data_IF_864663579051
#
_entry.id   IF_864663579051
#
_cell.length_a   1.000
_cell.length_b   1.000
_cell.length_c   1.000
_cell.angle_alpha   90.00
_cell.angle_beta   90.00
_cell.angle_gamma   90.00
#
_symmetry.space_group_name_H-M   'P 1'
#
loop_
_entity.id
_entity.type
_entity.pdbx_description
1 polymer ?
#
# COMPACT_ATOMS: atom_id res chain seq x y z
N UNK A 1 -3.36 -18.12 -5.24
CA UNK A 1 -3.43 -16.87 -4.71
C UNK A 1 -5.10 -16.16 -5.30
N UNK A 2 -5.57 -15.64 -4.87
CA UNK A 2 -6.92 -15.44 -5.01
C UNK A 2 -7.17 -14.08 -4.95
N UNK A 3 -7.17 -13.84 -6.16
CA UNK A 3 -7.37 -11.69 -6.78
C UNK A 3 -8.97 -11.88 -6.60
N UNK A 4 -9.74 -12.21 -6.12
CA UNK A 4 -11.10 -12.51 -5.48
C UNK A 4 -11.60 -11.29 -5.54
N UNK A 5 -11.19 -10.06 -4.62
CA UNK A 5 -11.58 -9.23 -4.02
C UNK A 5 -10.95 -8.09 -5.00
N UNK A 6 -9.83 -8.17 -5.73
CA UNK A 6 -9.40 -6.86 -6.62
C UNK A 6 -10.02 -6.85 -7.15
N UNK A 7 -10.31 -5.56 -8.26
CA UNK A 7 -9.84 -4.34 -7.57
C UNK A 7 -10.66 -3.95 -6.15
N UNK A 8 -9.65 -3.78 -5.16
CA UNK A 8 -9.95 -3.58 -3.88
C UNK A 8 -9.70 -2.16 -3.37
N UNK A 9 -10.81 -1.65 -3.34
CA UNK A 9 -11.24 -0.04 -2.90
C UNK A 9 -10.71 0.44 -1.46
N UNK A 10 -10.10 1.36 -0.36
CA UNK A 10 -10.08 1.63 0.56
C UNK A 10 -9.56 3.36 0.54
N UNK A 11 -10.14 3.70 1.89
CA UNK A 11 -10.01 4.84 2.28
C UNK A 11 -9.93 5.14 3.72
N UNK A 12 -9.31 6.04 4.48
CA UNK A 12 -9.30 6.68 5.40
C UNK A 12 -7.86 7.80 5.86
N UNK A 13 -7.90 8.58 6.73
CA UNK A 13 -7.17 9.68 7.48
C UNK A 13 -5.40 8.88 7.31
N UNK A 14 -4.49 9.39 6.91
CA UNK A 14 -3.16 9.17 7.36
C UNK A 14 -2.78 9.30 8.54
N UNK A 15 -2.30 8.06 8.88
CA UNK A 15 -1.77 8.00 10.08
C UNK A 15 -0.48 7.87 10.61
N UNK A 16 0.07 7.99 11.63
CA UNK A 16 0.86 7.75 12.09
C UNK A 16 1.71 6.36 12.26
N UNK A 17 2.49 5.35 11.37
CA UNK A 17 2.61 4.06 12.03
C UNK A 17 4.09 4.03 13.03
N UNK A 18 4.46 2.99 13.48
CA UNK A 18 5.90 2.41 14.84
C UNK A 18 7.04 2.81 14.06
N UNK A 19 6.70 3.66 13.49
CA UNK A 19 8.64 4.63 13.57
C UNK A 19 9.42 3.92 12.43
N UNK A 20 9.28 2.67 11.73
CA UNK A 20 9.89 1.28 11.97
C UNK A 20 11.64 1.77 11.15
N UNK A 21 11.87 3.29 10.97
CA UNK A 21 12.72 3.38 9.74
C UNK A 21 12.52 3.43 8.44
N UNK A 22 11.00 3.23 7.97
CA UNK A 22 10.84 3.51 6.29
C UNK A 22 11.50 4.73 5.51
N UNK A 23 11.29 6.01 5.93
CA UNK A 23 12.01 7.07 5.21
C UNK A 23 13.70 6.80 5.49
N UNK A 24 14.22 6.39 6.45
CA UNK A 24 15.67 6.04 6.59
C UNK A 24 15.94 5.00 5.57
N UNK A 25 15.03 3.98 5.09
CA UNK A 25 15.00 3.29 3.28
C UNK A 25 14.96 3.61 2.26
N UNK A 26 14.02 4.37 2.23
CA UNK A 26 14.00 5.98 0.80
C UNK A 26 12.43 5.20 0.83
N UNK A 27 11.73 4.55 1.46
CA UNK A 27 10.58 3.67 1.27
C UNK A 27 9.61 4.44 2.20
N UNK A 28 9.39 5.69 2.33
CA UNK A 28 7.97 6.16 3.45
C UNK A 28 6.81 5.30 3.07
N UNK A 29 6.36 4.71 3.94
CA UNK A 29 4.71 4.57 4.36
C UNK A 29 3.92 5.10 5.15
N UNK A 30 2.76 4.93 4.11
CA UNK A 30 1.23 6.02 4.97
C UNK A 30 0.67 4.54 5.50
N UNK A 31 0.11 4.93 6.50
CA UNK A 31 -0.90 3.80 7.76
C UNK A 31 -2.13 4.53 8.08
N UNK A 32 -3.17 3.51 7.44
CA UNK A 32 -4.46 3.57 8.11
C UNK A 32 -5.09 3.08 9.44
N UNK A 33 -5.70 4.02 9.97
CA UNK A 33 -6.28 3.46 11.02
C UNK A 33 -6.90 2.30 11.45
N UNK A 34 -6.68 1.63 12.47
CA UNK A 34 -7.36 0.76 12.79
C UNK A 34 -8.53 -0.05 12.29
N UNK A 35 -9.89 0.90 12.45
CA UNK A 35 -11.65 0.77 12.07
C UNK A 35 -10.76 0.72 10.39
N UNK A 36 -10.69 1.67 9.61
CA UNK A 36 -10.25 1.21 7.59
C UNK A 36 -9.45 -0.41 7.92
N UNK A 37 -8.38 -0.57 8.50
CA UNK A 37 -7.93 -1.84 8.24
C UNK A 37 -8.88 -3.17 8.72
N UNK A 38 -10.10 -2.74 9.85
CA UNK A 38 -10.59 -4.05 9.97
C UNK A 38 -12.09 -3.95 9.21
N UNK A 39 -12.35 -3.33 8.65
CA UNK A 39 -13.09 -3.07 7.06
C UNK A 39 -12.70 -3.83 6.16
N UNK A 40 -11.40 -4.80 6.03
CA UNK A 40 -10.73 -5.06 5.04
C UNK A 40 -11.77 -6.82 5.15
N UNK A 41 -11.91 -7.58 3.92
CA UNK A 41 -11.83 -8.85 3.54
C UNK A 41 -11.39 -9.69 4.61
N UNK A 42 -12.37 -10.94 5.23
CA UNK A 42 -11.37 -11.21 6.52
C UNK A 42 -10.37 -12.61 5.75
N UNK A 43 -11.01 -12.92 4.68
CA UNK A 43 -10.38 -13.88 3.90
C UNK A 43 -9.21 -13.47 2.50
N UNK A 44 -8.82 -11.80 2.77
CA UNK A 44 -7.76 -11.33 2.12
C UNK A 44 -6.25 -11.72 2.64
N UNK A 45 -5.65 -12.22 1.53
CA UNK A 45 -4.40 -12.98 1.74
C UNK A 45 -3.25 -11.61 1.89
N UNK A 46 -2.41 -12.09 3.27
CA UNK A 46 -1.46 -11.02 3.50
C UNK A 46 -0.20 -11.40 2.26
N UNK A 47 0.50 -10.03 2.49
CA UNK A 47 1.30 -9.77 1.69
C UNK A 47 1.40 -8.47 1.04
N UNK A 48 2.45 -8.48 -0.35
CA UNK A 48 2.30 -7.01 -1.33
C UNK A 48 1.62 -6.99 -2.05
N UNK A 49 0.73 -5.85 -2.19
CA UNK A 49 0.32 -5.36 -3.15
C UNK A 49 0.20 -4.03 -4.04
N UNK A 50 -0.28 -3.65 -4.91
CA UNK A 50 0.34 -2.63 -6.31
C UNK A 50 -0.80 -2.08 -6.49
N UNK A 51 -0.98 -0.57 -6.67
CA UNK A 51 -2.26 -0.37 -7.26
C UNK A 51 -1.76 1.64 -7.57
N UNK A 52 -3.34 2.25 -7.38
CA UNK A 52 -3.62 3.61 -7.68
C UNK A 52 -3.69 4.33 -5.96
N UNK A 53 -3.00 5.33 -5.77
CA UNK A 53 -3.19 6.22 -4.86
C UNK A 53 -3.51 7.75 -4.83
N UNK A 54 -4.70 8.26 -4.35
CA UNK A 54 -4.60 9.55 -3.95
C UNK A 54 -4.94 10.30 -2.41
N UNK A 55 -4.26 11.37 -2.94
CA UNK A 55 -4.20 11.82 -1.45
C UNK A 55 -4.69 13.37 -1.35
N UNK A 56 -5.48 13.19 -0.67
CA UNK A 56 -6.97 14.16 -0.84
C UNK A 56 -7.65 14.51 -2.03
N UNK A 57 -7.57 15.60 -2.94
CA UNK A 57 -8.02 15.95 -4.13
C UNK A 57 -6.99 16.07 -5.10
N UNK A 58 -5.73 15.66 -5.34
CA UNK A 58 -4.28 15.60 -5.83
C UNK A 58 -4.57 14.89 -6.85
N UNK A 59 -2.89 14.72 -7.56
CA UNK A 59 -2.84 13.52 -8.52
C UNK A 59 -3.04 12.02 -7.78
N UNK A 60 -3.01 11.63 -8.89
CA UNK A 60 -3.12 10.11 -8.81
C UNK A 60 -2.19 9.29 -9.10
N UNK A 61 -1.22 8.12 -7.89
CA UNK A 61 0.22 8.33 -8.39
C UNK A 61 0.05 6.77 -8.33
N UNK A 62 0.82 5.53 -8.64
CA UNK A 62 1.67 4.48 -8.40
C UNK A 62 1.85 4.33 -7.05
N UNK A 63 1.55 2.83 -6.52
CA UNK A 63 1.71 2.87 -5.08
C UNK A 63 1.72 1.52 -5.12
N UNK A 64 2.70 0.73 -4.33
CA UNK A 64 2.91 -0.37 -3.43
C UNK A 64 2.35 -0.39 -1.57
N UNK A 65 1.45 -1.35 -1.38
CA UNK A 65 0.77 -1.60 -0.06
C UNK A 65 1.36 -2.91 0.33
N UNK A 66 1.96 -3.10 1.61
CA UNK A 66 1.92 -4.01 2.63
C UNK A 66 0.59 -4.20 3.43
N UNK A 67 0.38 -5.19 3.55
CA UNK A 67 -1.32 -6.12 4.19
C UNK A 67 -0.23 -7.19 5.00
N UNK A 68 -0.95 -7.00 6.28
CA UNK A 68 -0.17 -8.00 7.21
C UNK A 68 -0.52 -8.04 8.18
N UNK A 69 0.47 -9.10 9.15
CA UNK A 69 -0.16 -8.89 10.49
C UNK A 69 0.86 -8.31 11.31
N UNK A 70 0.70 -7.33 12.33
CA UNK A 70 1.31 -6.26 12.59
C UNK A 70 2.24 -7.02 13.82
N UNK A 71 3.58 -7.19 14.93
CA UNK A 71 3.69 -7.86 15.45
C UNK A 71 3.66 -7.23 16.78
N UNK A 72 3.72 -6.03 16.54
CA UNK A 72 3.31 -4.82 17.60
C UNK A 72 1.96 -5.03 18.93
N UNK A 73 1.35 -5.70 17.56
CA UNK A 73 -0.27 -6.43 18.46
C UNK A 73 -0.16 -7.61 18.75
N UNK A 74 0.84 -8.11 19.08
CA UNK A 74 0.77 -9.63 19.06
C UNK A 74 0.60 -10.35 17.90
N UNK A 75 0.45 -9.82 16.55
CA UNK A 75 -0.11 -10.34 15.54
C UNK A 75 -1.89 -10.70 15.61
N UNK A 76 -2.28 -9.90 16.44
CA UNK A 76 -3.80 -10.13 16.39
C UNK A 76 -4.97 -8.94 15.75
N UNK A 77 -3.95 -7.74 15.34
CA UNK A 77 -4.46 -6.85 14.29
C UNK A 77 -3.60 -6.58 12.72
N UNK A 78 -3.99 -6.89 11.86
CA UNK A 78 -3.30 -6.77 10.86
C UNK A 78 -2.98 -4.95 10.60
N UNK A 79 -2.01 -4.37 9.65
CA UNK A 79 -1.67 -2.94 9.20
C UNK A 79 -2.06 -3.08 7.87
N UNK A 80 -2.34 -1.96 6.93
CA UNK A 80 -1.74 -1.51 5.65
C UNK A 80 -0.69 -0.85 5.75
N UNK A 81 0.45 -0.60 5.21
CA UNK A 81 1.30 0.36 4.48
C UNK A 81 1.60 0.10 3.30
N UNK A 82 0.91 1.93 2.93
CA UNK A 82 1.30 2.04 1.47
C UNK A 82 2.63 3.32 1.49
N UNK A 83 3.39 2.93 0.36
CA UNK A 83 4.24 3.60 -0.45
C UNK A 83 3.43 3.92 -1.58
N UNK A 84 3.76 5.77 -1.78
CA UNK A 84 3.06 5.77 -2.98
C UNK A 84 4.61 6.10 -3.72
N UNK A 85 4.50 5.98 -5.25
CA UNK A 85 5.67 6.23 -5.82
C UNK A 85 6.06 7.35 -6.65
N UNK A 86 6.00 8.53 -5.51
CA UNK A 86 5.95 9.91 -5.67
C UNK A 86 6.42 10.91 -4.80
N UNK A 87 7.66 11.58 -4.92
CA UNK A 87 8.34 12.05 -3.79
C UNK A 87 7.21 13.41 -3.20
N UNK A 88 6.73 13.28 -2.51
CA UNK A 88 5.91 14.58 -1.81
C UNK A 88 6.67 15.40 -1.28
N UNK A 89 6.71 16.59 -0.87
CA UNK A 89 7.92 17.84 -0.01
C UNK A 89 7.35 17.97 1.26
N UNK A 90 6.36 17.53 2.00
CA UNK A 90 6.36 17.44 3.32
C UNK A 90 5.56 15.89 3.36
N UNK A 91 4.91 15.56 4.55
CA UNK A 91 4.35 14.48 5.09
C UNK A 91 2.80 15.15 5.18
N UNK A 92 2.24 14.01 4.70
CA UNK A 92 0.67 14.46 4.56
C UNK A 92 -0.45 13.46 5.55
N UNK A 93 0.14 13.64 6.82
CA UNK A 93 -0.61 12.87 8.01
C UNK A 93 -1.69 14.14 8.16
N UNK A 94 -2.52 12.91 8.36
CA UNK A 94 -4.03 13.98 8.69
C UNK A 94 -4.59 14.00 7.21
N UNK A 95 -4.16 13.94 5.99
CA UNK A 95 -4.89 14.14 4.90
C UNK A 95 -5.52 12.36 4.75
N UNK A 96 -6.36 12.83 3.85
CA UNK A 96 -7.67 11.32 3.03
C UNK A 96 -6.71 10.48 1.96
N UNK A 97 -6.50 9.76 2.33
CA UNK A 97 -5.67 8.68 1.21
C UNK A 97 -6.37 7.89 0.84
N UNK A 98 -6.49 7.71 -0.51
CA UNK A 98 -7.32 6.51 -1.53
C UNK A 98 -6.36 5.94 -2.18
N UNK A 99 -6.83 4.52 -1.99
CA UNK A 99 -6.06 3.91 -2.81
C UNK A 99 -6.95 2.69 -3.45
N UNK A 100 -6.63 2.09 -4.82
CA UNK A 100 -6.79 1.16 -5.35
C UNK A 100 -6.22 0.06 -5.40
N UNK A 101 -5.97 -1.01 -4.57
CA UNK A 101 -5.30 -2.18 -5.04
C UNK A 101 -5.83 -3.22 -6.18
N UNK A 102 -4.76 -3.16 -7.57
CA UNK A 102 -5.24 -3.75 -8.42
C UNK A 102 -4.64 -4.93 -8.81
N UNK A 103 -3.48 -5.61 -7.68
CA UNK A 103 -2.89 -6.84 -8.08
C UNK A 103 -2.31 -6.78 -6.93
N UNK A 104 -1.35 -8.30 -6.67
CA UNK A 104 -0.68 -9.05 -5.40
C UNK A 104 0.50 -9.13 -6.42
N UNK A 105 1.20 -9.17 -5.69
CA UNK A 105 2.90 -9.35 -6.06
C UNK A 105 3.22 -10.21 -5.26
N UNK A 106 3.34 -10.76 -4.20
CA UNK A 106 3.55 -11.90 -3.01
C UNK A 106 3.35 -11.38 -1.70
N UNK A 107 3.54 -12.41 -1.07
CA UNK A 107 3.25 -13.10 0.52
C UNK A 107 3.83 -12.32 1.59
N UNK A 108 4.02 -12.82 2.64
CA UNK A 108 4.86 -11.94 3.49
C UNK A 108 5.76 -13.19 3.61
N UNK A 109 7.16 -12.06 4.10
CA UNK A 109 8.55 -12.94 3.63
C UNK A 109 9.42 -12.55 4.94
N UNK A 110 10.16 -13.15 5.65
CA UNK A 110 10.99 -12.79 6.36
C UNK A 110 12.80 -12.48 5.75
N UNK A 111 13.30 -11.40 5.81
CA UNK A 111 14.45 -10.88 5.73
C UNK A 111 15.31 -11.40 6.73
N UNK A 112 16.53 -11.93 6.66
CA UNK A 112 17.74 -12.39 6.97
C UNK A 112 18.57 -10.85 7.03
N UNK A 113 18.62 -9.75 6.45
CA UNK A 113 19.24 -8.92 6.47
C UNK A 113 18.54 -7.46 6.35
N UNK A 114 18.93 -6.14 6.38
CA UNK A 114 17.90 -4.97 5.97
C UNK A 114 18.72 -5.11 4.38
N UNK A 115 19.41 -5.29 3.86
CA UNK A 115 19.78 -5.43 2.54
C UNK A 115 19.11 -6.09 1.61
N UNK A 116 18.90 -7.37 2.15
CA UNK A 116 17.92 -8.00 1.45
C UNK A 116 15.95 -7.67 1.60
N UNK A 117 15.86 -7.39 2.77
CA UNK A 117 14.82 -6.06 2.52
C UNK A 117 14.65 -5.00 1.59
N UNK A 118 15.41 -4.27 1.35
CA UNK A 118 15.69 -3.01 0.84
C UNK A 118 15.70 -3.53 -0.89
N UNK A 119 16.28 -4.92 -1.04
CA UNK A 119 16.44 -5.07 -2.52
C UNK A 119 15.04 -6.10 -2.84
N UNK A 120 14.24 -6.46 -1.90
CA UNK A 120 13.08 -7.12 -2.01
C UNK A 120 11.90 -5.98 -2.73
N UNK A 121 12.10 -5.19 -1.52
CA UNK A 121 11.28 -3.69 -2.12
C UNK A 121 11.39 -2.88 -3.12
N UNK A 122 12.79 -2.68 -3.83
CA UNK A 122 13.06 -2.44 -4.69
C UNK A 122 12.41 -3.28 -6.25
N UNK A 123 12.43 -4.46 -5.80
CA UNK A 123 11.92 -5.09 -6.35
C UNK A 123 10.27 -4.90 -6.83
N UNK A 124 9.81 -5.18 -5.70
CA UNK A 124 7.84 -5.16 -5.62
C UNK A 124 8.05 -3.69 -6.21
N UNK A 125 8.46 -2.26 -5.90
CA UNK A 125 8.39 -1.52 -6.48
C UNK A 125 8.63 -1.32 -8.21
N UNK A 126 9.49 -2.04 -8.73
CA UNK A 126 9.74 -2.15 -10.05
C UNK A 126 8.87 -3.02 -10.41
N UNK A 127 8.45 -4.16 -10.08
CA UNK A 127 7.31 -5.02 -10.71
C UNK A 127 6.11 -4.56 -10.58
N UNK A 128 5.42 -3.70 -9.38
CA UNK A 128 4.51 -2.83 -9.77
C UNK A 128 4.59 -1.65 -10.68
N UNK A 129 5.56 -1.09 -11.13
CA UNK A 129 5.61 -0.18 -12.25
C UNK A 129 5.14 -0.77 -13.52
N UNK A 130 5.48 -2.13 -13.45
CA UNK A 130 5.85 -2.67 -15.07
C UNK A 130 4.41 -3.32 -14.87
N UNK A 131 3.51 -3.80 -14.19
CA UNK A 131 2.13 -4.36 -13.85
C UNK A 131 1.27 -2.84 -14.24
N UNK A 132 1.38 -2.00 -13.53
CA UNK A 132 0.66 -0.79 -13.62
C UNK A 132 0.35 -0.35 -15.01
N UNK A 133 1.41 -0.45 -16.08
CA UNK A 133 1.24 -0.08 -17.35
C UNK A 133 0.54 -0.56 -18.05
N UNK A 134 -0.10 -2.00 -17.59
CA UNK A 134 -1.09 -2.75 -18.23
C UNK A 134 -2.54 -2.28 -18.70
N UNK A 135 -2.99 -2.26 -19.87
CA UNK A 135 -4.21 -1.09 -19.78
C UNK A 135 -5.37 -1.27 -18.91
N UNK A 136 -5.48 -2.96 -18.31
CA UNK A 136 -6.66 -2.81 -17.30
C UNK A 136 -6.34 -2.69 -16.14
N UNK A 137 -5.09 -1.89 -15.94
CA UNK A 137 -4.36 -1.54 -14.74
C UNK A 137 -4.77 -0.19 -14.85
N UNK A 138 -4.27 0.78 -15.87
CA UNK A 138 -4.99 2.06 -16.25
C UNK A 138 -6.17 2.33 -16.00
N UNK A 139 -7.12 1.50 -16.53
CA UNK A 139 -8.92 1.73 -16.47
C UNK A 139 -8.91 2.02 -15.24
N UNK A 140 -8.15 1.52 -14.38
CA UNK A 140 -8.64 1.76 -12.80
C UNK A 140 -8.10 2.83 -12.39
N UNK A 141 -7.61 3.61 -12.74
CA UNK A 141 -6.50 5.06 -12.57
C UNK A 141 -7.85 6.09 -12.85
N UNK A 142 -8.50 5.98 -13.93
CA UNK A 142 -9.78 6.77 -14.14
C UNK A 142 -11.07 6.49 -13.80
N UNK A 143 -10.72 5.62 -12.80
CA UNK A 143 -12.16 5.32 -11.93
C UNK A 143 -12.75 6.35 -10.93
N UNK A 144 -14.38 6.71 -11.45
CA UNK A 144 -15.06 7.75 -10.65
C UNK A 144 -14.25 7.67 -8.74
N UNK A 145 -14.23 6.38 -8.44
CA UNK A 145 -13.71 6.48 -6.93
C UNK A 145 -12.70 7.91 -6.55
N UNK A 146 -12.15 8.21 -7.89
CA UNK A 146 -10.85 9.26 -7.38
C UNK A 146 -11.15 10.97 -8.04
N UNK A 147 -12.84 10.95 -8.03
CA UNK A 147 -12.99 12.20 -8.47
C UNK A 147 -14.05 12.66 -7.67
N UNK A 148 -13.85 12.46 -6.20
CA UNK A 148 -14.82 13.52 -4.86
C UNK A 148 -14.02 13.07 -3.73
#
# INVERSE_FOLDING_TARGET
MSTKHLPLFLEGEVTKGFGRGSKDLGCPTANYPLEVVQSLPKDLEPGVYYGWAQVDKGDIYKMVANIGWCPFYQNKQMSVETHIMHKFDKDFYGSQLKIALVGYLRGEKNFNSLDDLINAIKQDIANAEKSLEQPEAQNIKNNKYFDY
#
